data_IF_431981144019
#
_entry.id   IF_431981144019
#
_cell.length_a   1.000
_cell.length_b   1.000
_cell.length_c   1.000
_cell.angle_alpha   90.00
_cell.angle_beta   90.00
_cell.angle_gamma   90.00
#
_symmetry.space_group_name_H-M   'P 1'
#
loop_
_entity.id
_entity.type
_entity.pdbx_description
1 polymer ?
#
# COMPACT_ATOMS: atom_id res chain seq x y z
N UNK A 1 11.16 -12.00 29.47
CA UNK A 1 11.46 -12.42 28.15
C UNK A 1 12.75 -13.08 27.67
N UNK A 2 12.62 -14.50 27.00
CA UNK A 2 13.60 -14.97 27.17
C UNK A 2 14.46 -14.94 25.44
N UNK A 3 15.32 -14.24 25.04
CA UNK A 3 15.39 -14.42 23.49
C UNK A 3 16.25 -15.17 23.33
N UNK A 4 15.74 -16.58 22.74
CA UNK A 4 16.13 -17.85 22.46
C UNK A 4 17.30 -17.59 20.86
N UNK A 5 18.23 -18.09 21.25
CA UNK A 5 19.04 -18.41 19.48
C UNK A 5 17.92 -19.20 18.91
N UNK A 6 18.28 -19.37 17.24
CA UNK A 6 17.49 -19.90 16.33
C UNK A 6 16.44 -21.25 16.53
N UNK A 7 16.90 -22.21 17.79
CA UNK A 7 16.46 -23.51 17.92
C UNK A 7 15.42 -23.80 19.10
N UNK A 8 15.60 -22.81 20.02
CA UNK A 8 14.68 -23.24 21.36
C UNK A 8 13.25 -22.16 21.84
N UNK A 9 12.15 -22.69 21.87
CA UNK A 9 11.57 -22.05 22.67
C UNK A 9 11.55 -22.20 24.09
N UNK A 10 10.75 -21.04 24.84
CA UNK A 10 10.96 -20.71 26.21
C UNK A 10 10.07 -21.65 26.59
N UNK A 11 10.34 -22.60 28.01
CA UNK A 11 10.21 -24.01 28.58
C UNK A 11 8.42 -23.61 28.50
N UNK A 12 7.69 -24.44 28.34
CA UNK A 12 5.96 -23.93 29.13
C UNK A 12 6.47 -23.96 30.44
N UNK A 13 5.39 -22.72 31.00
CA UNK A 13 5.79 -22.20 32.49
C UNK A 13 6.69 -21.65 32.79
N UNK A 14 7.57 -20.99 31.92
CA UNK A 14 8.46 -20.11 32.65
C UNK A 14 8.13 -18.82 33.06
N UNK A 15 8.21 -18.39 34.53
CA UNK A 15 7.65 -17.00 34.95
C UNK A 15 8.85 -16.49 35.50
N UNK A 16 8.91 -14.90 35.82
CA UNK A 16 9.79 -14.14 36.08
C UNK A 16 9.30 -13.44 37.40
N UNK A 17 9.87 -13.22 38.51
CA UNK A 17 8.98 -12.39 39.54
C UNK A 17 9.56 -10.53 39.79
N UNK A 18 8.91 -10.08 39.01
CA UNK A 18 9.14 -8.59 39.55
C UNK A 18 8.98 -8.04 39.86
N UNK A 19 9.24 -7.56 41.29
CA UNK A 19 8.19 -6.92 42.85
C UNK A 19 6.82 -7.12 43.53
N UNK A 20 6.83 -8.79 43.32
CA UNK A 20 6.01 -9.85 43.82
C UNK A 20 5.32 -10.05 42.69
N UNK A 21 5.47 -9.79 41.83
CA UNK A 21 4.65 -10.07 40.39
C UNK A 21 4.80 -10.86 39.52
N UNK A 22 4.21 -12.32 39.35
CA UNK A 22 4.62 -13.30 38.91
C UNK A 22 4.32 -12.78 37.32
N UNK A 23 5.24 -12.72 36.01
CA UNK A 23 4.94 -12.83 35.08
C UNK A 23 5.17 -13.56 33.66
N UNK A 24 4.29 -14.25 33.06
CA UNK A 24 4.68 -15.02 32.13
C UNK A 24 5.70 -15.01 31.01
N UNK A 25 6.48 -16.08 30.40
CA UNK A 25 7.63 -15.62 29.66
C UNK A 25 7.23 -16.49 28.54
N UNK A 26 6.04 -14.98 27.71
CA UNK A 26 5.69 -15.87 26.80
C UNK A 26 5.86 -15.67 25.32
N UNK A 27 6.19 -15.97 24.27
CA UNK A 27 6.97 -16.01 23.21
C UNK A 27 7.17 -14.64 22.16
N UNK A 28 5.90 -13.47 22.79
CA UNK A 28 6.20 -11.99 22.32
C UNK A 28 5.75 -11.46 23.90
N UNK A 29 6.10 -10.17 23.51
CA UNK A 29 5.95 -9.02 24.45
C UNK A 29 5.52 -8.00 23.57
N UNK A 30 4.37 -7.29 24.67
CA UNK A 30 4.21 -5.63 23.68
C UNK A 30 4.97 -4.36 24.41
N UNK A 31 5.87 -4.08 23.31
CA UNK A 31 6.77 -2.85 23.89
C UNK A 31 6.55 -1.38 22.94
N UNK A 32 6.12 -0.56 23.72
CA UNK A 32 5.97 0.99 22.89
C UNK A 32 5.03 0.75 21.94
N UNK A 33 4.15 -0.16 21.93
CA UNK A 33 3.04 -0.63 20.68
C UNK A 33 2.81 -1.62 19.94
N UNK A 34 4.64 -1.87 19.78
CA UNK A 34 5.48 -3.01 19.11
C UNK A 34 5.28 -3.84 19.91
N UNK A 35 4.74 -5.11 18.97
CA UNK A 35 4.83 -6.62 19.71
C UNK A 35 6.44 -7.43 19.03
N UNK A 36 7.05 -7.04 20.24
CA UNK A 36 8.19 -8.44 19.50
C UNK A 36 8.37 -9.71 20.07
N UNK A 37 8.43 -10.64 19.09
CA UNK A 37 8.50 -11.81 19.18
C UNK A 37 10.03 -12.21 19.38
N UNK A 38 10.05 -13.60 20.10
CA UNK A 38 11.33 -14.13 20.38
C UNK A 38 12.57 -14.26 19.33
N UNK A 39 12.14 -14.03 18.45
CA UNK A 39 12.93 -14.13 17.15
C UNK A 39 13.21 -12.53 16.61
N UNK A 40 12.61 -11.44 17.00
CA UNK A 40 12.76 -10.52 16.34
C UNK A 40 12.38 -10.30 14.70
N UNK A 41 11.69 -11.46 14.19
CA UNK A 41 10.75 -11.00 12.93
C UNK A 41 9.93 -10.20 12.78
N UNK A 42 9.50 -9.97 14.27
CA UNK A 42 8.11 -9.14 14.11
C UNK A 42 6.66 -9.39 13.52
N UNK A 43 6.89 -11.07 12.77
CA UNK A 43 6.11 -11.99 12.33
C UNK A 43 4.44 -11.60 13.43
N UNK A 44 4.47 -11.96 14.54
CA UNK A 44 3.85 -11.61 15.48
C UNK A 44 3.30 -9.93 15.34
N UNK A 45 3.87 -9.05 15.82
CA UNK A 45 3.45 -7.66 15.09
C UNK A 45 2.63 -7.20 13.98
N UNK A 46 3.13 -7.83 12.60
CA UNK A 46 2.20 -8.17 11.62
C UNK A 46 1.16 -8.78 11.31
N UNK A 47 0.73 -9.95 12.41
CA UNK A 47 -0.81 -10.70 12.74
C UNK A 47 -1.15 -9.92 13.15
N UNK A 48 -1.18 -9.41 14.40
CA UNK A 48 -1.95 -8.76 15.17
C UNK A 48 -2.35 -7.04 14.76
N UNK A 49 -1.05 -6.41 13.33
CA UNK A 49 -1.73 -5.25 13.11
C UNK A 49 -2.54 -5.49 11.86
N UNK A 50 -2.08 -6.15 10.84
CA UNK A 50 -2.94 -6.44 9.93
C UNK A 50 -4.64 -6.46 9.82
N UNK A 51 -5.42 -6.65 11.02
CA UNK A 51 -6.72 -6.88 11.36
C UNK A 51 -7.22 -5.40 11.91
N UNK A 52 -5.96 -4.65 12.18
CA UNK A 52 -6.65 -3.99 12.68
C UNK A 52 -6.55 -2.40 11.96
N UNK A 53 -5.61 -2.74 10.33
CA UNK A 53 -5.58 -1.85 9.56
C UNK A 53 -6.92 -2.00 8.51
N UNK A 54 -7.21 -3.33 8.39
CA UNK A 54 -8.44 -3.73 7.92
C UNK A 54 -9.31 -3.08 8.14
N UNK A 55 -9.49 -3.61 9.62
CA UNK A 55 -10.72 -2.80 10.26
C UNK A 55 -10.77 -1.42 9.85
N UNK A 56 -10.08 -0.14 10.39
CA UNK A 56 -9.93 1.00 9.87
C UNK A 56 -10.27 1.25 8.34
N UNK A 57 -9.58 0.15 7.39
CA UNK A 57 -10.22 0.45 5.98
C UNK A 57 -10.98 -0.01 5.52
N UNK A 58 -11.96 -0.77 6.30
CA UNK A 58 -13.29 -1.35 6.19
C UNK A 58 -14.36 0.14 6.41
N UNK A 59 -13.62 0.61 8.00
CA UNK A 59 -14.77 1.58 8.33
C UNK A 59 -14.73 3.06 6.76
N UNK A 60 -13.45 3.13 6.66
CA UNK A 60 -13.27 3.87 5.69
C UNK A 60 -14.02 3.99 4.25
N UNK A 61 -14.78 2.74 4.04
CA UNK A 61 -15.01 2.29 3.15
C UNK A 61 -16.62 2.90 2.83
N UNK A 62 -16.99 3.09 4.01
CA UNK A 62 -18.65 3.67 4.10
C UNK A 62 -18.50 5.20 3.72
N UNK A 63 -17.80 5.59 4.53
CA UNK A 63 -16.90 7.06 4.29
C UNK A 63 -16.35 7.22 2.81
N UNK A 64 -15.86 6.82 2.15
CA UNK A 64 -15.42 7.05 0.84
C UNK A 64 -15.95 5.84 -0.61
N UNK A 65 -17.32 6.38 -0.38
CA UNK A 65 -17.75 5.69 -1.95
C UNK A 65 -17.20 5.80 -2.93
N UNK A 66 -16.88 4.78 -3.66
CA UNK A 66 -16.27 4.80 -5.21
C UNK A 66 -17.48 6.16 -6.18
N UNK A 67 -18.46 6.32 -5.95
CA UNK A 67 -19.59 7.23 -6.61
C UNK A 67 -19.87 8.14 -5.33
N UNK A 68 -19.53 9.55 -5.94
CA UNK A 68 -20.05 10.84 -4.78
C UNK A 68 -19.16 10.89 -3.67
N UNK A 69 -19.56 11.60 -2.74
CA UNK A 69 -18.85 11.53 -1.24
C UNK A 69 -17.40 12.40 -1.73
N UNK A 70 -16.60 12.22 -0.16
CA UNK A 70 -15.53 13.04 -0.14
C UNK A 70 -14.45 13.28 -1.28
N UNK A 71 -13.84 14.36 -1.67
CA UNK A 71 -13.12 14.35 -2.66
C UNK A 71 -11.74 13.98 -2.38
N UNK A 72 -10.71 14.82 -3.11
CA UNK A 72 -8.67 13.95 -3.24
C UNK A 72 -8.27 14.27 -1.64
N UNK A 73 -8.41 15.74 -1.16
CA UNK A 73 -7.92 15.92 0.28
C UNK A 73 -8.46 15.04 1.44
N UNK A 74 -9.80 14.78 1.58
CA UNK A 74 -10.25 13.71 2.25
C UNK A 74 -9.81 12.64 2.35
N UNK A 75 -9.79 11.76 0.93
CA UNK A 75 -8.69 10.83 0.90
C UNK A 75 -7.57 10.36 1.22
N UNK A 76 -7.02 11.78 0.83
CA UNK A 76 -5.18 11.33 1.28
C UNK A 76 -5.43 11.75 2.35
N UNK A 77 -6.15 12.52 3.56
CA UNK A 77 -5.94 12.33 5.13
C UNK A 77 -5.87 11.01 5.55
N UNK A 78 -7.31 10.60 4.79
CA UNK A 78 -7.40 8.75 5.45
C UNK A 78 -6.55 8.07 5.11
N UNK A 79 -5.81 8.06 4.15
CA UNK A 79 -4.90 7.00 3.75
C UNK A 79 -3.70 7.47 4.37
N UNK A 80 -3.34 9.10 4.62
CA UNK A 80 -2.73 9.12 5.79
C UNK A 80 -2.77 8.73 6.81
N UNK A 81 -3.60 8.22 7.51
CA UNK A 81 -3.98 7.82 9.30
C UNK A 81 -3.70 6.49 9.31
N UNK A 82 -4.25 5.54 8.18
CA UNK A 82 -3.67 4.43 7.70
C UNK A 82 -2.17 3.86 7.61
N UNK A 83 -1.33 4.81 6.99
CA UNK A 83 -0.41 4.67 6.68
C UNK A 83 0.36 5.01 7.84
N UNK A 84 0.05 6.08 8.69
CA UNK A 84 0.80 6.16 10.07
C UNK A 84 0.82 4.79 10.97
N UNK A 85 -0.29 4.89 10.68
CA UNK A 85 -0.61 3.84 11.65
C UNK A 85 0.03 1.97 11.19
N UNK A 86 0.54 2.20 9.69
CA UNK A 86 1.11 1.30 9.38
C UNK A 86 2.84 1.28 10.03
N UNK A 87 3.23 2.36 9.41
CA UNK A 87 4.66 2.38 9.81
C UNK A 87 5.28 2.78 10.91
N UNK A 88 3.75 2.91 11.60
CA UNK A 88 4.54 2.64 13.20
C UNK A 88 5.79 1.92 13.36
N UNK A 89 7.31 3.04 13.64
CA UNK A 89 7.76 2.27 14.55
C UNK A 89 8.88 1.21 13.28
N UNK A 90 8.73 1.63 12.52
CA UNK A 90 9.10 1.10 10.87
C UNK A 90 10.98 1.12 11.15
N UNK A 91 11.76 1.91 11.78
CA UNK A 91 12.74 2.09 12.02
C UNK A 91 13.50 0.78 12.77
N UNK A 92 12.83 0.60 13.81
CA UNK A 92 12.75 -0.75 14.60
C UNK A 92 12.70 -2.07 13.69
N UNK A 93 11.59 -2.28 13.08
CA UNK A 93 11.51 -3.96 12.31
C UNK A 93 11.62 -3.82 11.12
N UNK A 94 12.05 -2.69 10.30
CA UNK A 94 12.46 -2.84 8.53
C UNK A 94 13.74 -3.49 8.92
N UNK A 95 15.46 -3.77 9.48
CA UNK A 95 15.69 -4.78 9.23
C UNK A 95 15.68 -5.61 9.83
N UNK A 96 15.08 -5.94 10.06
CA UNK A 96 14.36 -7.75 10.45
C UNK A 96 12.89 -8.08 8.96
N UNK A 97 12.63 -6.93 8.24
CA UNK A 97 11.17 -7.36 7.50
C UNK A 97 11.42 -8.41 6.53
N UNK A 98 10.71 -9.68 7.11
CA UNK A 98 10.49 -10.46 5.94
C UNK A 98 9.48 -10.10 4.68
N UNK A 99 9.64 -11.65 3.51
CA UNK A 99 8.92 -11.22 2.91
C UNK A 99 7.35 -11.24 3.02
N UNK A 100 7.11 -12.19 4.23
CA UNK A 100 5.60 -12.65 4.64
C UNK A 100 5.11 -11.01 5.49
N UNK A 101 5.83 -10.91 6.23
CA UNK A 101 5.24 -9.21 6.67
C UNK A 101 5.15 -8.33 5.96
N UNK A 102 6.10 -8.00 4.86
CA UNK A 102 6.12 -6.94 3.77
C UNK A 102 4.66 -7.22 2.94
N UNK A 103 4.57 -8.40 2.16
CA UNK A 103 3.17 -9.03 1.77
C UNK A 103 1.69 -8.57 2.37
N UNK A 104 2.48 -8.68 3.28
CA UNK A 104 0.89 -8.13 4.34
C UNK A 104 0.53 -7.01 5.04
N UNK A 105 1.88 -6.23 4.98
CA UNK A 105 1.56 -4.72 5.13
C UNK A 105 1.16 -4.29 3.59
N UNK A 106 1.65 -4.75 2.39
CA UNK A 106 1.41 -4.14 1.05
C UNK A 106 -0.07 -4.77 0.72
N UNK A 107 -0.20 -5.75 1.53
CA UNK A 107 -2.05 -6.05 1.28
C UNK A 107 -2.85 -5.57 1.67
N UNK A 108 -2.74 -4.65 3.07
CA UNK A 108 -3.37 -3.78 3.57
C UNK A 108 -3.66 -2.19 2.98
N UNK A 109 -2.61 -1.83 2.42
CA UNK A 109 -1.74 -0.78 1.62
C UNK A 109 -2.94 -0.79 0.83
N UNK A 110 -3.16 -2.28 -0.39
CA UNK A 110 -3.77 -2.11 -0.93
C UNK A 110 -5.89 -1.76 -1.17
N UNK A 111 -6.03 -2.18 0.35
CA UNK A 111 -7.61 -1.61 0.84
C UNK A 111 -7.41 -0.08 0.39
N UNK A 112 -6.21 0.71 1.29
CA UNK A 112 -6.42 2.32 0.83
C UNK A 112 -6.23 2.75 -0.54
N UNK A 113 -5.19 2.38 -1.23
CA UNK A 113 -5.18 2.66 -2.41
C UNK A 113 -6.09 2.41 -3.63
N UNK A 114 -7.00 1.14 -2.81
CA UNK A 114 -8.40 1.21 -4.25
C UNK A 114 -9.22 2.58 -3.74
N UNK A 115 -9.46 2.55 -2.52
CA UNK A 115 -10.30 3.64 -2.01
C UNK A 115 -9.84 4.79 -2.70
N UNK A 116 -8.60 5.74 -2.41
CA UNK A 116 -8.10 6.67 -3.10
C UNK A 116 -8.72 6.24 -4.38
N UNK A 117 -8.50 5.21 -5.51
CA UNK A 117 -8.55 5.61 -6.70
C UNK A 117 -10.20 4.83 -7.30
N UNK A 118 -11.03 5.28 -5.97
CA UNK A 118 -12.16 4.87 -6.25
C UNK A 118 -12.54 3.71 -7.15
N UNK A 119 -11.43 2.52 -7.26
CA UNK A 119 -11.52 1.50 -7.88
C UNK A 119 -12.47 0.72 -7.38
N UNK A 120 -12.34 -0.61 -7.97
CA UNK A 120 -13.33 -1.90 -7.49
C UNK A 120 -12.35 -3.07 -7.09
N UNK A 121 -12.95 -3.62 -5.96
CA UNK A 121 -12.21 -4.42 -5.29
C UNK A 121 -10.90 -5.65 -6.14
N UNK A 122 -11.06 -5.82 -7.60
CA UNK A 122 -10.31 -6.54 -8.17
C UNK A 122 -9.48 -5.89 -9.02
N UNK A 123 -9.22 -4.88 -8.32
CA UNK A 123 -7.73 -4.18 -9.14
C UNK A 123 -6.37 -4.72 -8.21
N UNK A 124 -5.58 -4.65 -9.41
CA UNK A 124 -3.98 -4.91 -8.14
C UNK A 124 -3.40 -4.44 -7.53
N UNK A 125 -2.72 -5.09 -6.98
CA UNK A 125 -2.12 -4.20 -5.23
C UNK A 125 -1.25 -2.94 -6.38
N UNK A 126 -0.33 -3.55 -7.44
CA UNK A 126 0.59 -2.93 -8.00
C UNK A 126 -0.20 -1.49 -8.89
N UNK A 127 -0.77 -2.02 -9.42
CA UNK A 127 -2.03 -1.08 -10.28
C UNK A 127 -2.90 0.19 -9.58
N UNK A 128 -3.46 -0.48 -7.83
CA UNK A 128 -3.84 0.60 -7.56
C UNK A 128 -2.84 1.30 -6.34
N UNK A 129 -1.71 0.84 -6.23
CA UNK A 129 -0.69 1.97 -5.59
C UNK A 129 -0.46 2.94 -6.70
N UNK A 130 0.15 2.43 -7.76
CA UNK A 130 0.60 3.40 -9.20
C UNK A 130 -0.35 4.32 -9.05
N UNK A 131 -1.60 3.73 -9.49
CA UNK A 131 -2.80 5.08 -10.17
C UNK A 131 -3.22 5.75 -8.63
N UNK A 132 -2.81 5.54 -6.99
CA UNK A 132 -3.16 6.03 -6.19
C UNK A 132 -1.93 7.34 -5.79
N UNK A 133 -0.97 6.87 -7.01
CA UNK A 133 0.30 7.41 -6.49
C UNK A 133 1.05 7.29 -5.10
N UNK A 134 0.80 6.42 -4.15
CA UNK A 134 0.92 5.89 -3.18
C UNK A 134 2.24 4.47 -3.32
N UNK A 135 3.52 4.87 -2.96
CA UNK A 135 4.11 3.95 -2.83
C UNK A 135 4.35 2.56 -2.34
N UNK A 136 5.06 1.76 -2.30
CA UNK A 136 4.88 0.54 -1.61
C UNK A 136 5.18 0.58 0.48
N UNK A 137 4.42 0.26 0.93
CA UNK A 137 4.75 0.90 1.98
C UNK A 137 6.20 -0.03 3.03
N UNK A 138 6.41 -1.04 2.46
CA UNK A 138 7.56 -1.97 2.72
C UNK A 138 8.99 -0.55 1.89
N UNK A 139 8.94 -0.14 0.68
CA UNK A 139 9.00 1.08 0.62
C UNK A 139 9.40 1.94 1.04
N UNK A 140 8.35 2.63 1.38
CA UNK A 140 8.39 4.20 2.29
C UNK A 140 8.92 3.67 3.73
N UNK A 141 8.92 2.52 4.58
CA UNK A 141 9.10 2.02 5.59
C UNK A 141 10.65 2.23 5.81
N UNK A 142 11.41 1.63 4.86
CA UNK A 142 12.81 1.80 4.08
C UNK A 142 13.38 3.43 4.33
N UNK A 143 12.23 4.28 3.98
CA UNK A 143 13.04 5.59 3.86
C UNK A 143 13.08 6.29 5.28
N UNK A 144 11.83 5.86 6.06
CA UNK A 144 11.85 6.17 7.55
C UNK A 144 12.78 5.76 8.18
N UNK A 145 13.31 4.38 7.89
CA UNK A 145 13.99 4.04 8.78
C UNK A 145 15.58 4.38 8.50
N UNK A 146 15.88 4.44 7.62
CA UNK A 146 17.28 5.62 6.58
C UNK A 146 17.19 7.07 7.52
N UNK A 147 15.78 7.74 7.58
CA UNK A 147 15.95 8.91 8.34
C UNK A 147 16.11 9.18 9.77
N UNK A 148 15.60 7.83 10.64
CA UNK A 148 15.80 7.92 11.88
C UNK A 148 17.30 7.30 12.19
N UNK A 149 18.19 6.91 11.32
CA UNK A 149 19.04 6.49 11.65
C UNK A 149 20.47 7.45 11.56
N UNK A 150 20.13 8.76 10.15
CA UNK A 150 20.99 9.26 10.16
C UNK A 150 20.58 10.16 11.48
N UNK A 151 19.39 10.48 11.82
CA UNK A 151 18.90 11.76 12.95
C UNK A 151 19.30 10.93 13.86
N UNK A 152 19.95 9.29 14.28
CA UNK A 152 20.61 8.67 15.77
C UNK A 152 21.98 8.95 15.53
N UNK A 153 22.10 8.93 14.00
CA UNK A 153 24.07 9.02 14.36
C UNK A 153 24.64 10.62 14.59
N UNK A 154 23.53 11.57 13.73
CA UNK A 154 23.67 12.93 14.05
C UNK A 154 23.66 13.12 15.81
N UNK A 155 22.58 12.90 16.60
CA UNK A 155 22.63 13.02 17.74
C UNK A 155 23.53 12.71 18.71
N UNK A 156 24.20 11.13 18.13
CA UNK A 156 25.22 10.42 18.92
C UNK A 156 26.44 11.18 18.81
N UNK A 157 26.87 12.34 17.95
CA UNK A 157 27.70 13.27 17.65
C UNK A 157 27.59 14.88 17.91
N UNK A 158 26.47 14.75 18.94
CA UNK A 158 25.77 15.73 19.35
C UNK A 158 25.30 17.19 18.66
N UNK A 159 24.72 16.61 17.65
CA UNK A 159 24.45 17.34 16.29
C UNK A 159 22.83 17.36 16.43
N UNK A 160 22.86 18.20 15.98
CA UNK A 160 21.04 18.45 15.64
C UNK A 160 20.91 18.75 14.26
N UNK A 161 20.15 18.22 13.36
CA UNK A 161 20.33 17.97 11.63
C UNK A 161 19.39 19.64 11.15
N UNK A 162 19.78 20.44 10.80
CA UNK A 162 19.44 21.82 10.21
C UNK A 162 17.82 21.21 9.25
N UNK A 163 17.16 22.08 9.77
CA UNK A 163 15.53 21.76 8.25
C UNK A 163 16.02 21.76 6.78
N UNK A 164 16.94 22.30 6.12
CA UNK A 164 17.67 22.05 5.44
C UNK A 164 18.01 20.33 4.64
N UNK A 165 18.82 19.93 6.00
CA UNK A 165 19.69 18.92 5.70
C UNK A 165 18.26 17.71 5.96
N UNK A 166 17.41 18.03 6.80
CA UNK A 166 16.38 17.09 6.69
C UNK A 166 15.34 17.04 5.60
N UNK A 167 15.83 18.48 4.52
CA UNK A 167 14.92 18.10 3.46
C UNK A 167 15.49 17.95 2.64
N UNK A 168 16.87 17.79 2.14
CA UNK A 168 17.75 17.45 1.49
C UNK A 168 17.59 15.65 1.35
N UNK A 169 17.64 15.24 2.06
CA UNK A 169 17.40 13.55 2.77
C UNK A 169 16.22 12.93 2.42
N UNK A 170 15.27 13.83 2.37
CA UNK A 170 14.26 13.54 2.19
C UNK A 170 13.65 13.32 0.74
N UNK A 171 14.55 14.78 0.39
CA UNK A 171 14.39 14.59 -1.36
C UNK A 171 15.09 13.20 -1.89
N UNK A 172 16.14 13.25 -1.40
CA UNK A 172 17.27 11.77 -1.99
C UNK A 172 16.48 11.02 -1.55
N UNK A 173 16.12 10.44 -0.59
CA UNK A 173 15.30 9.35 -0.11
C UNK A 173 13.99 8.89 -0.75
N UNK A 174 13.69 10.10 -1.05
CA UNK A 174 12.49 9.99 -2.23
C UNK A 174 12.84 9.82 -3.39
N UNK A 175 13.87 9.76 -4.26
CA UNK A 175 14.49 9.74 -5.31
C UNK A 175 14.62 7.93 -5.79
N UNK A 176 15.23 7.68 -4.25
CA UNK A 176 15.56 6.48 -4.47
C UNK A 176 14.75 5.52 -3.87
N UNK A 177 13.15 5.78 -3.44
CA UNK A 177 12.22 4.95 -3.32
C UNK A 177 11.47 5.11 -4.57
N UNK A 178 11.69 6.14 -5.78
CA UNK A 178 11.11 5.68 -6.70
C UNK A 178 11.49 5.45 -7.67
N UNK A 179 13.04 5.48 -7.63
CA UNK A 179 14.08 4.15 -8.73
C UNK A 179 13.50 2.76 -8.50
N UNK A 180 13.60 2.58 -6.75
CA UNK A 180 13.48 1.34 -6.58
C UNK A 180 11.79 1.20 -6.65
N UNK A 181 11.03 1.64 -6.64
CA UNK A 181 9.57 1.16 -7.30
C UNK A 181 9.25 1.01 -8.56
N UNK A 182 10.04 2.17 -9.19
CA UNK A 182 9.97 1.77 -10.84
C UNK A 182 10.44 0.42 -11.53
N UNK A 183 11.67 -0.04 -10.70
CA UNK A 183 12.19 -1.01 -10.96
C UNK A 183 11.01 -2.26 -10.58
N UNK A 184 10.64 -2.27 -9.35
CA UNK A 184 9.74 -3.27 -8.83
C UNK A 184 8.49 -3.35 -9.64
N UNK A 185 8.12 -2.10 -10.46
CA UNK A 185 7.28 -1.86 -11.54
C UNK A 185 7.30 -2.60 -13.64
N UNK A 186 8.88 -3.14 -13.02
CA UNK A 186 9.14 -3.74 -14.55
C UNK A 186 8.88 -5.28 -15.05
N UNK A 187 8.43 -5.62 -13.82
CA UNK A 187 8.32 -7.42 -13.69
C UNK A 187 7.04 -7.04 -12.73
N UNK A 188 5.84 -7.05 -12.88
CA UNK A 188 4.52 -6.92 -12.13
C UNK A 188 4.09 -8.24 -12.11
N UNK A 189 3.36 -8.47 -11.05
CA UNK A 189 2.99 -9.64 -10.68
C UNK A 189 1.18 -9.86 -11.06
N UNK A 190 0.82 -8.51 -11.37
CA UNK A 190 -0.60 -8.48 -11.89
C UNK A 190 -0.76 -6.85 -12.31
N UNK A 191 -1.98 -6.77 -13.09
CA UNK A 191 -2.30 -5.18 -13.86
C UNK A 191 -1.44 -4.73 -14.61
N UNK A 192 -1.07 -5.37 -15.26
CA UNK A 192 0.37 -5.46 -16.78
C UNK A 192 0.01 -4.45 -17.17
N UNK A 193 -1.40 -3.81 -18.17
CA UNK A 193 -2.13 -2.98 -18.82
C UNK A 193 -1.92 -1.32 -17.93
N UNK A 194 -2.14 -1.72 -16.74
CA UNK A 194 -2.30 -0.33 -15.82
C UNK A 194 -1.19 0.27 -15.59
N UNK A 195 -0.08 -0.50 -15.66
CA UNK A 195 1.34 -0.52 -15.41
C UNK A 195 2.18 -0.04 -16.60
N UNK A 196 1.88 -0.54 -17.62
CA UNK A 196 2.58 -0.49 -19.27
C UNK A 196 2.25 0.83 -19.43
N UNK A 197 0.57 1.07 -19.41
CA UNK A 197 0.40 2.45 -19.88
C UNK A 197 0.89 4.00 -19.11
N UNK A 198 1.00 3.36 -17.69
CA UNK A 198 1.18 4.85 -16.37
C UNK A 198 2.59 4.97 -16.43
N UNK A 199 3.76 3.91 -16.30
CA UNK A 199 5.19 3.16 -16.27
C UNK A 199 6.09 4.28 -16.80
N UNK A 200 5.84 4.32 -18.41
CA UNK A 200 6.48 5.67 -18.81
C UNK A 200 6.35 6.92 -18.56
N UNK A 201 5.15 7.43 -17.84
CA UNK A 201 4.82 8.63 -17.63
C UNK A 201 5.22 8.43 -15.57
N UNK A 202 5.64 7.83 -15.56
CA UNK A 202 5.78 7.38 -13.83
C UNK A 202 6.13 8.87 -13.11
N UNK A 203 7.00 10.09 -13.70
CA UNK A 203 7.73 10.79 -12.58
C UNK A 203 6.35 11.94 -12.72
N UNK A 204 5.66 12.45 -13.97
CA UNK A 204 4.50 13.36 -14.32
C UNK A 204 3.31 12.78 -13.81
N UNK A 205 3.33 11.03 -13.19
CA UNK A 205 2.15 10.85 -13.27
C UNK A 205 1.91 10.96 -11.33
N UNK A 206 3.49 10.96 -10.86
CA UNK A 206 3.44 11.23 -9.40
C UNK A 206 3.73 12.74 -9.08
N UNK A 207 3.82 13.42 -9.85
CA UNK A 207 3.78 14.81 -10.07
C UNK A 207 2.35 15.23 -10.01
N UNK A 208 1.61 15.06 -10.56
CA UNK A 208 -0.08 15.66 -11.66
C UNK A 208 -0.25 16.31 -10.09
N UNK A 209 -0.60 17.78 -10.65
CA UNK A 209 -1.81 18.40 -10.24
C UNK A 209 -2.77 18.13 -9.47
N UNK A 210 -3.64 17.26 -10.32
CA UNK A 210 -4.69 16.91 -10.62
C UNK A 210 -5.24 15.60 -9.42
N UNK A 211 -5.58 15.85 -8.43
CA UNK A 211 -5.81 15.09 -7.12
C UNK A 211 -6.04 13.44 -7.12
N UNK A 212 -6.86 13.02 -7.07
CA UNK A 212 -7.36 11.41 -7.08
C UNK A 212 -8.37 11.29 -8.29
N UNK A 213 -7.92 11.01 -8.93
CA UNK A 213 -8.34 9.91 -9.97
C UNK A 213 -10.43 9.96 -10.04
N UNK A 214 -10.88 10.33 -10.72
CA UNK A 214 -12.60 10.14 -11.55
C UNK A 214 -13.10 8.70 -10.95
N UNK A 215 -13.88 8.43 -10.24
CA UNK A 215 -14.20 6.83 -10.75
C UNK A 215 -14.41 6.33 -12.04
N UNK A 216 -14.50 7.49 -12.91
CA UNK A 216 -14.92 6.95 -14.45
C UNK A 216 -13.75 6.69 -14.85
N UNK A 217 -12.56 7.92 -14.89
CA UNK A 217 -11.09 7.34 -15.19
C UNK A 217 -10.57 6.65 -14.25
N UNK A 218 -10.65 6.19 -13.37
CA UNK A 218 -9.87 4.95 -12.73
C UNK A 218 -10.84 3.12 -13.69
N UNK A 219 -11.77 3.44 -14.13
CA UNK A 219 -12.62 2.48 -14.47
C UNK A 219 -12.33 2.11 -16.17
N UNK A 220 -11.47 3.30 -16.65
CA UNK A 220 -11.09 3.10 -18.48
C UNK A 220 -9.72 2.52 -17.86
N UNK A 221 -8.86 3.23 -16.98
CA UNK A 221 -7.29 2.86 -16.95
C UNK A 221 -7.42 1.45 -16.51
N UNK A 222 -8.31 1.18 -15.48
CA UNK A 222 -7.83 -0.33 -14.95
C UNK A 222 -8.87 -1.40 -15.74
N UNK A 223 -9.53 -1.41 -17.00
CA UNK A 223 -10.25 -2.30 -17.81
C UNK A 223 -11.41 -2.48 -16.96
N UNK A 224 -12.15 -1.92 -16.01
CA UNK A 224 -13.45 -2.10 -15.37
C UNK A 224 -14.08 -1.06 -15.98
N UNK A 225 -15.76 -1.73 -15.36
CA UNK A 225 -17.02 -1.11 -15.36
C UNK A 225 -17.52 -1.94 -16.73
N UNK A 226 -18.69 -1.07 -17.17
CA UNK A 226 -19.45 -1.32 -18.35
C UNK A 226 -18.98 -2.24 -19.48
N UNK A 227 -17.09 -2.13 -19.42
CA UNK A 227 -16.91 -2.91 -20.07
C UNK A 227 -16.86 -4.72 -20.84
N UNK A 228 -17.21 -5.05 -21.79
CA UNK A 228 -17.62 -6.39 -21.70
C UNK A 228 -16.66 -7.39 -21.60
N UNK A 229 -15.10 -6.89 -21.65
CA UNK A 229 -14.05 -7.85 -21.84
C UNK A 229 -14.37 -7.84 -20.00
N UNK A 230 -14.46 -6.85 -19.19
CA UNK A 230 -14.68 -6.87 -17.65
C UNK A 230 -15.77 -7.65 -17.47
N UNK A 231 -16.95 -7.46 -17.93
CA UNK A 231 -17.88 -8.11 -17.54
C UNK A 231 -17.83 -9.80 -17.79
N UNK A 232 -17.71 -10.05 -18.98
CA UNK A 232 -17.29 -11.73 -19.29
C UNK A 232 -16.43 -12.05 -18.28
N UNK A 233 -15.42 -11.40 -17.96
CA UNK A 233 -14.36 -11.73 -17.03
C UNK A 233 -15.09 -12.08 -15.66
N UNK A 234 -16.26 -11.49 -15.06
CA UNK A 234 -16.90 -11.23 -13.84
C UNK A 234 -18.10 -12.20 -14.04
N UNK A 235 -18.12 -12.95 -15.26
CA UNK A 235 -18.95 -13.77 -15.35
C UNK A 235 -21.08 -13.48 -16.00
N UNK A 236 -20.78 -11.45 -16.23
CA UNK A 236 -22.13 -11.25 -16.34
C UNK A 236 -22.71 -11.08 -17.52
N UNK A 237 -21.92 -11.45 -18.60
CA UNK A 237 -22.18 -11.11 -20.02
C UNK A 237 -21.95 -12.87 -20.63
N UNK A 238 -21.37 -13.14 -21.40
CA UNK A 238 -21.32 -14.31 -22.13
C UNK A 238 -20.12 -14.18 -23.11
N UNK A 239 -19.92 -13.03 -23.44
CA UNK A 239 -18.72 -12.65 -24.58
C UNK A 239 -18.19 -11.71 -24.36
N UNK A 240 -17.11 -11.39 -24.74
CA UNK A 240 -16.35 -10.19 -24.48
C UNK A 240 -16.08 -9.22 -25.47
N UNK A 241 -17.06 -9.41 -26.48
CA UNK A 241 -17.15 -8.71 -27.77
C UNK A 241 -18.07 -7.65 -27.83
N UNK A 242 -17.59 -6.54 -28.33
CA UNK A 242 -18.84 -5.61 -28.52
C UNK A 242 -19.95 -5.82 -29.19
N UNK A 243 -21.31 -5.58 -29.22
CA UNK A 243 -22.11 -5.34 -29.92
C UNK A 243 -22.39 -4.23 -31.07
N UNK A 244 -21.63 -3.08 -31.42
CA UNK A 244 -21.29 -2.09 -31.42
C UNK A 244 -20.57 -2.15 -32.50
N UNK A 245 -19.04 -2.57 -32.40
CA UNK A 245 -18.18 -2.57 -33.31
C UNK A 245 -17.93 -4.14 -33.77
N UNK A 246 -19.08 -4.78 -34.78
CA UNK A 246 -19.33 -5.56 -35.09
C UNK A 246 -16.87 -6.40 -35.91
N UNK A 247 -16.75 -5.27 -36.18
CA UNK A 247 -15.72 -6.06 -36.62
C UNK A 247 -14.24 -6.39 -35.42
N UNK A 248 -14.61 -6.03 -34.80
CA UNK A 248 -13.35 -6.00 -33.80
C UNK A 248 -13.66 -6.65 -32.18
N UNK A 249 -12.83 -8.09 -31.79
CA UNK A 249 -13.17 -8.82 -30.90
C UNK A 249 -13.10 -8.50 -29.51
N UNK A 250 -11.95 -6.76 -28.96
CA UNK A 250 -12.17 -6.36 -27.79
C UNK A 250 -12.79 -5.19 -27.52
N UNK A 251 -13.41 -4.64 -26.42
CA UNK A 251 -13.92 -3.67 -26.09
C UNK A 251 -12.70 -2.78 -25.12
N UNK A 252 -11.95 -2.43 -25.34
CA UNK A 252 -11.03 -1.57 -24.73
C UNK A 252 -11.04 0.09 -25.01
N UNK A 253 -10.44 0.70 -24.29
CA UNK A 253 -10.63 2.09 -24.43
C UNK A 253 -9.42 2.65 -25.69
N UNK A 254 -8.81 1.32 -26.00
CA UNK A 254 -7.88 2.21 -27.46
C UNK A 254 -8.62 1.56 -28.40
N UNK A 255 -9.44 1.15 -28.19
CA UNK A 255 -10.23 0.35 -29.40
C UNK A 255 -11.40 1.02 -29.42
N UNK A 256 -12.36 1.73 -28.58
CA UNK A 256 -14.07 2.27 -29.14
C UNK A 256 -13.69 4.27 -29.43
N UNK A 257 -13.87 4.20 -30.36
CA UNK A 257 -13.58 5.37 -31.17
C UNK A 257 -15.20 6.43 -30.64
N UNK A 258 -15.99 6.22 -29.28
CA UNK A 258 -17.34 6.64 -29.23
C UNK A 258 -17.07 7.18 -27.66
N UNK A 259 -15.90 7.50 -27.16
CA UNK A 259 -15.92 8.05 -25.74
C UNK A 259 -15.98 9.14 -25.78
N UNK A 260 -17.08 9.37 -25.45
CA UNK A 260 -17.70 10.92 -25.20
C UNK A 260 -17.92 11.38 -23.82
N UNK A 261 -17.57 12.09 -22.95
CA UNK A 261 -18.18 12.79 -21.32
C UNK A 261 -18.04 11.38 -20.68
N UNK A 262 -17.23 10.33 -20.44
CA UNK A 262 -16.77 9.47 -19.99
C UNK A 262 -18.29 8.73 -19.71
N UNK A 263 -19.05 8.65 -21.23
CA UNK A 263 -20.42 7.59 -21.16
C UNK A 263 -19.85 6.75 -22.36
N UNK A 264 -20.19 5.42 -22.39
CA UNK A 264 -20.35 4.32 -23.50
C UNK A 264 -22.10 4.85 -23.89
N UNK A 265 -21.77 5.02 -24.86
CA UNK A 265 -23.19 5.51 -25.95
C UNK A 265 -24.89 4.78 -25.37
N UNK A 266 -25.19 5.91 -24.04
CA UNK A 266 -26.62 5.16 -23.67
C UNK A 266 -27.68 5.03 -25.10
N UNK A 267 -28.11 3.62 -25.21
CA UNK A 267 -29.19 3.38 -26.39
C UNK A 267 -30.00 4.74 -26.73
#
# INVERSE_FOLDING_TARGET
MCFHGPRNAPPPGSQITVGGVHIGVGSAMKYLGLVLDSRWTFEEHFRRLAPKLDRSGAALKRLLPNLGGPDAPCRRLYAGIVRSMALYGAPVWVPSLGKRPAAKLNACQRVMAIRMVRGYRTISREAASLLAGLPPWDLEATVLARMHDLRVEMQRRGETPLPRQVAAWRTEFRRDLRVAWRLRLSQPSAGHAVIEAVRPLFEEWLERGHGVLSFRMTQVLTGHGKFRRFLHRIKQERTPGSHHCVDRPEDTVEVCKYFVNGELCRR
#
